data_IF_969463644974
#
_entry.id   IF_969463644974
#
_cell.length_a   1.000
_cell.length_b   1.000
_cell.length_c   1.000
_cell.angle_alpha   90.00
_cell.angle_beta   90.00
_cell.angle_gamma   90.00
#
_symmetry.space_group_name_H-M   'P 1'
#
loop_
_entity.id
_entity.type
_entity.pdbx_description
1 polymer ?
#
# COMPACT_ATOMS: atom_id res chain seq x y z
N UNK A 1 22.08 -13.79 3.07
CA UNK A 1 21.79 -12.45 2.41
C UNK A 1 20.09 -12.52 2.29
N UNK A 2 19.74 -11.91 3.21
CA UNK A 2 17.53 -12.03 3.48
C UNK A 2 17.38 -11.80 2.20
N UNK A 3 16.81 -12.36 1.62
CA UNK A 3 15.78 -12.48 0.61
C UNK A 3 14.81 -11.45 0.74
N UNK A 4 14.70 -10.59 0.57
CA UNK A 4 13.67 -10.02 -0.06
C UNK A 4 12.40 -10.52 -0.51
N UNK A 5 10.89 -11.13 -0.20
CA UNK A 5 10.72 -11.67 -1.07
C UNK A 5 9.95 -11.15 -2.06
N UNK A 6 9.70 -11.61 -3.34
CA UNK A 6 9.67 -11.26 -4.50
C UNK A 6 8.50 -10.24 -5.07
N UNK A 7 7.25 -10.88 -3.94
CA UNK A 7 5.89 -10.42 -3.47
C UNK A 7 6.02 -8.72 -3.30
N UNK A 8 6.81 -9.03 -2.14
CA UNK A 8 6.97 -7.75 -1.29
C UNK A 8 7.48 -6.57 -1.79
N UNK A 9 8.94 -7.13 -2.73
CA UNK A 9 9.25 -5.95 -3.47
C UNK A 9 8.15 -5.14 -4.96
N UNK A 10 7.47 -6.29 -5.47
CA UNK A 10 6.68 -5.92 -6.23
C UNK A 10 5.50 -5.11 -6.01
N UNK A 11 5.06 -5.49 -4.49
CA UNK A 11 3.93 -4.19 -3.83
C UNK A 11 4.93 -3.28 -3.31
N UNK A 12 5.81 -2.94 -2.87
CA UNK A 12 6.89 -2.18 -2.71
C UNK A 12 6.74 -0.80 -3.27
N UNK A 13 6.97 -1.11 -4.73
CA UNK A 13 7.44 -0.58 -5.69
C UNK A 13 5.69 0.31 -6.45
N UNK A 14 4.80 -1.01 -6.53
CA UNK A 14 3.50 -0.34 -6.59
C UNK A 14 2.99 0.49 -5.99
N UNK A 15 3.59 0.44 -4.57
CA UNK A 15 3.09 1.52 -3.88
C UNK A 15 4.08 3.37 -4.18
N UNK A 16 5.51 2.91 -4.38
CA UNK A 16 6.06 4.61 -4.36
C UNK A 16 5.45 5.02 -5.82
N UNK A 17 4.98 3.61 -6.99
CA UNK A 17 4.75 4.65 -8.20
C UNK A 17 2.49 5.19 -7.96
N UNK A 18 2.03 4.54 -7.07
CA UNK A 18 0.88 5.21 -6.06
C UNK A 18 1.09 6.39 -6.16
N UNK A 19 2.29 6.36 -4.90
CA UNK A 19 2.86 7.58 -4.39
C UNK A 19 3.40 8.56 -5.01
N UNK A 20 3.88 8.88 -5.97
CA UNK A 20 4.14 9.74 -6.96
C UNK A 20 3.54 10.20 -7.94
N UNK A 21 2.40 9.31 -8.16
CA UNK A 21 0.85 9.53 -8.73
C UNK A 21 0.34 10.75 -8.09
N UNK A 22 0.15 10.26 -6.60
CA UNK A 22 -0.38 11.13 -5.74
C UNK A 22 -0.32 12.47 -5.48
N UNK A 23 1.17 12.64 -5.11
CA UNK A 23 2.21 14.09 -5.53
C UNK A 23 2.04 14.53 -6.47
N UNK A 24 2.24 13.72 -8.00
CA UNK A 24 1.77 14.53 -8.88
C UNK A 24 0.19 15.10 -9.66
N UNK A 25 -0.60 14.37 -8.67
CA UNK A 25 -2.00 14.68 -8.99
C UNK A 25 -2.27 16.18 -8.27
N UNK A 26 -1.90 16.08 -6.73
CA UNK A 26 -1.61 17.08 -5.93
C UNK A 26 -1.12 18.20 -5.90
N UNK A 27 0.12 18.30 -7.46
CA UNK A 27 0.36 19.48 -8.12
C UNK A 27 -0.21 19.86 -8.82
N UNK A 28 -1.33 19.57 -9.31
CA UNK A 28 -2.40 19.74 -10.63
C UNK A 28 -3.86 19.65 -10.16
N UNK A 29 -4.45 20.50 -10.93
CA UNK A 29 -5.95 20.28 -10.77
C UNK A 29 -6.39 18.94 -10.81
N UNK A 30 -6.80 17.85 -9.25
CA UNK A 30 -7.66 16.85 -9.42
C UNK A 30 -9.21 17.02 -8.96
N UNK A 31 -10.02 16.14 -9.47
CA UNK A 31 -11.26 16.10 -9.22
C UNK A 31 -11.55 14.92 -7.83
N UNK A 32 -12.42 14.38 -7.34
CA UNK A 32 -12.94 13.36 -6.37
C UNK A 32 -12.85 12.30 -7.12
N UNK A 33 -13.22 12.02 -8.69
CA UNK A 33 -13.11 11.00 -9.26
C UNK A 33 -11.27 10.39 -9.43
N UNK A 34 -10.63 11.55 -9.48
CA UNK A 34 -9.05 10.91 -9.65
C UNK A 34 -8.84 10.40 -8.50
N UNK A 35 -9.17 11.18 -7.60
CA UNK A 35 -8.98 10.49 -5.51
C UNK A 35 -9.49 9.15 -5.28
N UNK A 36 -10.85 8.79 -5.71
CA UNK A 36 -10.73 7.50 -5.63
C UNK A 36 -10.71 6.57 -6.74
N UNK A 37 -9.81 6.65 -8.31
CA UNK A 37 -9.17 5.56 -8.84
C UNK A 37 -7.90 5.67 -8.09
N UNK A 38 -7.33 6.70 -7.61
CA UNK A 38 -6.05 6.36 -6.91
C UNK A 38 -6.84 5.53 -5.41
N UNK A 39 -7.25 5.76 -4.74
CA UNK A 39 -7.99 4.85 -3.61
C UNK A 39 -8.00 3.42 -3.84
N UNK A 40 -9.38 3.17 -5.09
CA UNK A 40 -9.38 1.57 -5.56
C UNK A 40 -8.35 0.97 -5.68
N UNK A 41 -6.79 1.97 -6.65
CA UNK A 41 -5.62 1.23 -6.88
C UNK A 41 -5.17 0.48 -5.75
N UNK A 42 -4.90 1.61 -4.74
CA UNK A 42 -3.96 1.60 -3.41
C UNK A 42 -4.96 0.42 -2.62
N UNK A 43 -6.13 0.27 -2.52
CA UNK A 43 -7.11 -1.06 -2.26
C UNK A 43 -6.59 -2.10 -3.02
N UNK A 44 -6.67 -2.25 -4.22
CA UNK A 44 -5.99 -3.60 -4.82
C UNK A 44 -4.75 -3.58 -4.61
N UNK A 45 -4.07 -2.95 -4.37
CA UNK A 45 -2.31 -3.27 -4.21
C UNK A 45 -2.72 -3.92 -2.48
N UNK A 46 -3.35 -3.17 -1.27
CA UNK A 46 -3.55 -3.76 -0.36
C UNK A 46 -3.71 -5.21 -0.77
N UNK A 47 -5.50 -5.76 -1.17
CA UNK A 47 -6.07 -6.43 -1.32
C UNK A 47 -4.47 -7.48 -1.85
N UNK A 48 -4.16 -7.28 -2.69
CA UNK A 48 -2.92 -8.31 -3.23
C UNK A 48 -2.15 -8.61 -2.30
N UNK A 49 -1.87 -8.08 -1.52
CA UNK A 49 -0.53 -7.62 -0.58
C UNK A 49 -1.21 -8.63 0.50
N UNK A 50 -2.49 -8.66 0.87
CA UNK A 50 -2.81 -9.27 1.98
C UNK A 50 -2.84 -10.38 1.25
N UNK A 51 -3.53 -11.01 0.28
CA UNK A 51 -3.94 -12.38 -0.63
C UNK A 51 -2.24 -12.62 -0.90
N UNK A 52 -1.30 -12.06 -1.21
CA UNK A 52 -0.09 -13.06 -1.69
C UNK A 52 0.90 -13.05 -0.17
N UNK A 53 0.33 -13.05 0.66
CA UNK A 53 0.86 -13.01 2.12
C UNK A 53 0.15 -13.53 2.93
N UNK A 54 -1.28 -14.44 2.56
CA UNK A 54 -2.14 -15.29 2.73
C UNK A 54 -0.95 -16.62 2.45
N UNK A 55 0.05 -16.72 2.60
CA UNK A 55 0.38 -17.46 3.99
C UNK A 55 1.87 -17.87 4.07
N UNK A 56 2.76 -16.64 4.40
CA UNK A 56 4.10 -16.64 5.02
C UNK A 56 4.36 -17.38 6.63
N UNK A 57 2.82 -17.63 7.25
CA UNK A 57 2.77 -18.19 8.55
C UNK A 57 3.56 -19.75 8.82
N UNK A 58 4.32 -19.80 9.58
CA UNK A 58 4.59 -21.16 9.70
C UNK A 58 3.38 -21.92 10.61
N UNK A 59 2.09 -22.53 9.73
CA UNK A 59 1.60 -23.49 9.85
C UNK A 59 1.50 -24.01 11.11
N UNK A 60 2.92 -24.81 11.74
CA UNK A 60 3.41 -25.32 12.97
C UNK A 60 3.39 -23.79 14.10
N UNK A 61 3.65 -22.99 13.83
CA UNK A 61 3.60 -21.80 14.96
C UNK A 61 2.23 -20.90 14.76
N UNK A 62 1.47 -20.59 15.56
CA UNK A 62 0.37 -20.02 15.73
C UNK A 62 0.38 -18.49 16.38
N UNK A 63 1.63 -18.71 16.68
CA UNK A 63 2.13 -16.87 17.43
C UNK A 63 3.03 -16.16 16.11
N UNK A 64 3.24 -16.99 15.00
CA UNK A 64 3.56 -16.05 13.83
C UNK A 64 2.83 -15.20 13.37
N UNK A 65 3.36 -13.80 13.78
CA UNK A 65 2.36 -12.78 13.59
C UNK A 65 3.08 -12.17 12.07
N UNK A 66 1.58 -12.43 11.61
CA UNK A 66 2.33 -11.59 9.64
C UNK A 66 2.72 -10.46 9.39
N UNK A 67 2.57 -9.89 10.70
CA UNK A 67 3.10 -8.38 10.22
C UNK A 67 4.58 -8.00 10.70
N UNK A 68 5.32 -9.03 11.71
CA UNK A 68 6.38 -9.08 12.14
C UNK A 68 7.42 -9.12 11.30
N UNK A 69 7.42 -9.43 10.38
CA UNK A 69 8.58 -8.85 9.55
C UNK A 69 8.62 -7.54 8.85
N UNK A 70 9.81 -7.35 8.91
CA UNK A 70 10.79 -5.92 8.87
C UNK A 70 10.14 -5.51 7.40
N UNK A 71 10.03 -5.97 6.17
CA UNK A 71 9.27 -5.88 4.76
C UNK A 71 8.13 -5.43 4.88
N UNK A 72 7.03 -6.05 6.14
CA UNK A 72 6.00 -6.01 6.01
C UNK A 72 5.60 -4.47 6.45
N UNK A 73 5.72 -3.72 7.81
CA UNK A 73 5.80 -2.99 8.40
C UNK A 73 6.06 -1.60 7.73
N UNK A 74 7.49 -1.56 6.06
CA UNK A 74 7.58 -0.44 5.64
C UNK A 74 6.09 -0.74 4.65
N UNK A 75 5.92 -1.74 4.62
CA UNK A 75 4.45 -1.90 3.16
C UNK A 75 3.19 -0.78 3.83
N UNK A 76 2.97 -1.55 5.19
CA UNK A 76 2.09 -0.95 5.91
C UNK A 76 1.90 0.63 6.00
N UNK A 77 3.35 0.53 6.52
CA UNK A 77 3.49 2.51 6.61
C UNK A 77 3.43 2.96 5.38
N UNK A 78 3.33 2.96 3.89
CA UNK A 78 3.58 3.23 3.05
C UNK A 78 2.26 3.14 2.86
N UNK A 79 1.47 2.52 2.38
CA UNK A 79 -0.02 1.72 2.35
C UNK A 79 -0.95 3.50 3.35
N UNK A 80 -0.33 3.69 4.30
CA UNK A 80 -1.41 4.28 5.53
C UNK A 80 -0.91 5.77 5.08
N UNK A 81 0.37 5.94 4.87
CA UNK A 81 0.82 7.34 4.27
C UNK A 81 -0.08 7.71 3.02
N UNK A 82 -0.64 6.92 2.35
CA UNK A 82 -1.07 7.06 0.93
C UNK A 82 -2.63 7.30 1.27
N UNK A 83 -3.18 6.35 2.01
CA UNK A 83 -4.45 6.46 2.19
C UNK A 83 -5.12 7.26 3.25
N UNK A 84 -4.20 8.47 3.82
CA UNK A 84 -4.20 9.38 4.80
C UNK A 84 -4.00 10.85 3.82
N UNK A 85 -3.09 11.00 2.85
CA UNK A 85 -3.02 11.69 1.98
C UNK A 85 -3.98 11.93 0.73
N UNK A 86 -4.09 10.74 0.24
CA UNK A 86 -5.46 10.94 -0.50
C UNK A 86 -6.81 11.36 0.06
N UNK A 87 -6.79 10.79 1.44
CA UNK A 87 -8.42 11.11 2.49
C UNK A 87 -8.23 12.60 2.25
N UNK A 88 -6.89 13.09 2.43
CA UNK A 88 -6.47 14.65 3.24
C UNK A 88 -7.31 15.50 1.44
N UNK A 89 -6.62 15.12 0.22
CA UNK A 89 -7.16 15.53 -0.78
C UNK A 89 -8.68 15.36 -1.29
N UNK A 90 -9.30 14.20 -0.67
CA UNK A 90 -10.66 14.15 -0.87
C UNK A 90 -11.14 15.48 -0.02
N UNK A 91 -11.12 15.52 1.15
CA UNK A 91 -11.97 16.72 2.07
C UNK A 91 -11.43 17.83 1.08
N UNK A 92 -10.22 18.03 0.89
CA UNK A 92 -9.90 19.46 0.11
C UNK A 92 -10.63 19.71 -1.34
N UNK A 93 -11.47 18.44 -1.63
CA UNK A 93 -12.11 18.87 -2.95
C UNK A 93 -13.48 18.72 -2.88
N UNK A 94 -14.02 18.95 -2.01
CA UNK A 94 -15.68 19.22 -0.88
C UNK A 94 -15.74 20.55 -0.66
#
# INVERSE_FOLDING_TARGET
MPQKDPTLQHVENQLVEISKEVQSLARSKYTSKDIQHLQNKLHHVDEKYREGIIDDRDKSNLEDDPYEHQGQAQIADALDKIHTTLSAMLQNCE
#
